data_IF_454826890648
#
_entry.id   IF_454826890648
#
_cell.length_a   1.000
_cell.length_b   1.000
_cell.length_c   1.000
_cell.angle_alpha   90.00
_cell.angle_beta   90.00
_cell.angle_gamma   90.00
#
_symmetry.space_group_name_H-M   'P 1'
#
loop_
_entity.id
_entity.type
_entity.pdbx_description
1 polymer ?
#
# COMPACT_ATOMS: atom_id res chain seq x y z
N UNK A 1 -11.78 2.75 -14.67
CA UNK A 1 -10.28 2.71 -14.07
C UNK A 1 -9.18 2.29 -15.30
N UNK A 2 -8.16 2.61 -15.12
CA UNK A 2 -7.08 2.60 -16.39
C UNK A 2 -5.95 2.16 -14.93
N UNK A 3 -5.26 1.00 -15.67
CA UNK A 3 -4.22 0.03 -14.67
C UNK A 3 -3.02 0.00 -15.90
N UNK A 4 -2.24 -0.03 -15.53
CA UNK A 4 -0.67 -0.54 -16.51
C UNK A 4 0.15 -0.66 -15.46
N UNK A 5 1.11 -1.36 -16.23
CA UNK A 5 2.44 -1.99 -15.64
C UNK A 5 3.41 -2.29 -16.18
N UNK A 6 4.81 -1.66 -16.17
CA UNK A 6 6.02 -1.97 -16.70
C UNK A 6 6.65 -2.59 -15.87
N UNK A 7 7.57 -3.50 -16.42
CA UNK A 7 8.79 -4.23 -16.21
C UNK A 7 9.90 -4.12 -16.59
N UNK A 8 11.01 -3.31 -16.11
CA UNK A 8 12.11 -3.96 -16.94
C UNK A 8 13.32 -4.66 -16.18
N UNK A 9 14.29 -6.03 -16.65
CA UNK A 9 14.74 -6.30 -16.20
C UNK A 9 15.87 -6.30 -16.93
N UNK A 10 17.69 -6.49 -16.04
CA UNK A 10 18.86 -6.89 -17.01
C UNK A 10 19.26 -8.44 -16.12
N UNK A 11 19.65 -9.11 -16.69
CA UNK A 11 20.57 -10.21 -16.55
C UNK A 11 21.86 -10.56 -17.18
N UNK A 12 22.75 -11.14 -16.51
CA UNK A 12 24.10 -11.27 -17.32
C UNK A 12 25.52 -11.56 -16.24
N UNK A 13 26.00 -11.80 -16.45
CA UNK A 13 27.52 -12.06 -15.83
C UNK A 13 28.81 -13.42 -16.87
N UNK A 14 29.15 -13.32 -16.12
CA UNK A 14 30.76 -14.87 -16.56
C UNK A 14 30.14 -15.90 -15.18
N UNK A 15 31.14 -17.07 -15.95
CA UNK A 15 31.30 -18.31 -15.23
C UNK A 15 31.79 -17.79 -13.49
N UNK A 16 32.06 -16.51 -12.77
CA UNK A 16 32.69 -16.42 -11.65
C UNK A 16 31.59 -15.70 -11.05
N UNK A 17 30.76 -14.51 -11.64
CA UNK A 17 29.83 -13.69 -11.42
C UNK A 17 28.71 -13.31 -12.21
N UNK A 18 27.41 -13.58 -11.53
CA UNK A 18 25.97 -13.59 -12.14
C UNK A 18 25.58 -12.52 -11.08
N UNK A 19 24.29 -11.59 -12.18
CA UNK A 19 23.51 -10.76 -11.28
C UNK A 19 22.26 -10.18 -12.43
N UNK A 20 21.28 -10.37 -11.63
CA UNK A 20 20.23 -9.84 -12.06
C UNK A 20 19.25 -8.53 -11.02
N UNK A 21 19.06 -7.63 -11.92
CA UNK A 21 18.16 -6.73 -11.23
C UNK A 21 17.37 -6.38 -12.31
N UNK A 22 16.20 -6.01 -11.66
CA UNK A 22 14.49 -5.63 -11.95
C UNK A 22 13.73 -4.63 -11.65
N UNK A 23 13.60 -3.44 -12.40
CA UNK A 23 12.22 -2.74 -11.90
C UNK A 23 11.19 -2.82 -12.19
N UNK A 24 9.97 -2.49 -11.54
CA UNK A 24 8.69 -2.32 -12.01
C UNK A 24 7.78 -1.61 -11.40
N UNK A 25 6.98 -1.27 -12.42
CA UNK A 25 6.11 0.30 -11.96
C UNK A 25 4.75 0.02 -12.03
N UNK A 26 3.92 0.15 -11.18
CA UNK A 26 2.33 -0.47 -11.10
C UNK A 26 1.37 0.96 -10.49
N UNK A 27 0.60 0.83 -11.70
CA UNK A 27 -0.52 1.89 -11.17
C UNK A 27 -1.79 1.17 -10.91
N UNK A 28 -3.03 2.14 -10.94
CA UNK A 28 -4.38 1.30 -11.08
C UNK A 28 -5.04 2.69 -9.78
N UNK A 29 -5.97 3.19 -11.03
CA UNK A 29 -6.77 4.56 -10.72
C UNK A 29 -8.11 3.35 -10.15
N UNK A 30 -8.64 4.43 -8.77
CA UNK A 30 -9.80 3.61 -8.30
C UNK A 30 -11.16 3.80 -9.45
N UNK A 31 -11.84 2.68 -8.75
CA UNK A 31 -13.29 2.25 -9.35
C UNK A 31 -14.61 3.51 -9.28
N UNK A 32 -14.21 4.21 -8.70
CA UNK A 32 -15.12 5.58 -7.64
C UNK A 32 -15.06 6.78 -8.56
N UNK A 33 -16.45 7.65 -9.28
CA UNK A 33 -15.83 8.08 -10.27
C UNK A 33 -15.97 9.46 -10.03
N UNK A 34 -16.78 9.04 -8.51
CA UNK A 34 -16.31 10.73 -7.54
C UNK A 34 -15.59 10.87 -6.60
N UNK A 35 -14.39 9.75 -6.42
CA UNK A 35 -13.25 9.74 -5.60
C UNK A 35 -11.82 9.68 -6.04
N UNK A 36 -11.23 10.47 -5.12
CA UNK A 36 -9.80 10.40 -5.22
C UNK A 36 -9.11 9.14 -4.81
N UNK A 37 -9.33 7.99 -5.48
CA UNK A 37 -8.42 6.79 -5.36
C UNK A 37 -7.27 6.46 -6.71
N UNK A 38 -6.40 6.46 -6.17
CA UNK A 38 -4.97 5.58 -6.64
C UNK A 38 -4.44 4.47 -5.77
N UNK A 39 -3.88 3.73 -6.83
CA UNK A 39 -3.00 3.03 -6.40
C UNK A 39 -1.96 2.41 -6.90
N UNK A 40 -0.37 3.29 -6.48
CA UNK A 40 0.97 3.16 -6.98
C UNK A 40 1.83 2.35 -6.44
N UNK A 41 2.60 1.41 -7.30
CA UNK A 41 3.57 0.50 -6.60
C UNK A 41 5.05 0.55 -7.56
N UNK A 42 6.11 1.00 -6.96
CA UNK A 42 7.80 0.75 -7.33
C UNK A 42 7.99 -0.32 -6.85
N UNK A 43 9.26 -1.47 -7.09
CA UNK A 43 9.63 -2.30 -7.59
C UNK A 43 11.06 -2.59 -7.84
N UNK A 44 11.98 -2.81 -7.08
CA UNK A 44 12.99 -3.22 -7.44
C UNK A 44 13.62 -4.22 -6.75
N UNK A 45 14.12 -5.06 -7.37
CA UNK A 45 14.99 -6.52 -7.12
C UNK A 45 16.63 -6.65 -7.71
N UNK A 46 17.51 -6.89 -6.87
CA UNK A 46 19.16 -7.57 -7.47
C UNK A 46 19.38 -8.68 -6.78
N UNK A 47 19.45 -9.51 -7.00
CA UNK A 47 20.35 -10.70 -7.29
C UNK A 47 22.14 -10.74 -7.78
N UNK A 48 22.93 -10.96 -6.98
CA UNK A 48 24.28 -11.05 -7.17
C UNK A 48 24.54 -12.73 -6.20
N UNK A 49 25.58 -13.31 -6.94
CA UNK A 49 25.99 -14.44 -7.20
C UNK A 49 27.39 -13.74 -7.11
N UNK A 50 28.52 -14.62 -6.59
CA UNK A 50 30.26 -14.12 -7.06
C UNK A 50 31.27 -15.19 -6.59
N UNK A 51 31.75 -15.80 -6.78
CA UNK A 51 32.45 -16.95 -7.20
C UNK A 51 33.92 -15.92 -6.97
N UNK A 52 34.04 -15.55 -5.33
CA UNK A 52 35.78 -14.66 -4.83
C UNK A 52 37.02 -15.70 -5.37
N UNK A 53 36.31 -16.72 -4.77
CA UNK A 53 37.82 -18.01 -5.28
C UNK A 53 36.87 -19.31 -5.15
N UNK A 54 37.86 -20.72 -5.56
CA UNK A 54 37.64 -21.52 -5.72
C UNK A 54 36.35 -22.58 -4.32
N UNK A 55 36.68 -22.27 -3.23
CA UNK A 55 36.25 -21.93 -2.01
C UNK A 55 35.23 -21.26 -1.41
N UNK A 56 35.18 -20.59 -1.87
CA UNK A 56 34.27 -18.99 -1.49
C UNK A 56 33.07 -18.69 -2.44
N UNK A 57 31.97 -18.71 -2.00
CA UNK A 57 31.62 -18.02 -2.87
C UNK A 57 30.05 -16.90 -2.23
N UNK A 58 30.10 -15.76 -2.98
CA UNK A 58 29.27 -14.65 -1.85
C UNK A 58 27.48 -14.95 -2.72
N UNK A 59 26.64 -14.51 -2.30
CA UNK A 59 25.27 -14.10 -2.09
C UNK A 59 25.04 -13.30 -1.94
N UNK A 60 24.27 -12.29 -2.68
CA UNK A 60 23.29 -10.86 -2.38
C UNK A 60 22.08 -11.30 -3.08
N UNK A 61 21.17 -10.50 -2.09
CA UNK A 61 19.43 -11.06 -2.30
C UNK A 61 18.99 -9.33 -2.07
N UNK A 62 18.51 -8.90 -2.77
CA UNK A 62 18.04 -7.02 -2.06
C UNK A 62 16.44 -7.27 -2.68
N UNK A 63 15.43 -6.55 -2.11
CA UNK A 63 14.13 -6.23 -3.07
C UNK A 63 13.68 -5.10 -2.01
N UNK A 64 13.21 -4.07 -2.72
CA UNK A 64 12.79 -3.34 -1.82
C UNK A 64 11.18 -2.82 -2.95
N UNK A 65 10.79 -2.45 -1.69
CA UNK A 65 8.78 -2.18 -2.84
C UNK A 65 8.65 -0.69 -1.60
N UNK A 66 8.41 -0.23 -2.30
CA UNK A 66 7.31 1.51 -2.25
C UNK A 66 5.53 1.32 -2.42
N UNK A 67 5.40 1.57 -2.02
CA UNK A 67 3.66 1.50 -2.62
C UNK A 67 3.03 2.82 -1.51
N UNK A 68 1.80 3.33 -2.92
CA UNK A 68 1.27 4.40 -2.21
C UNK A 68 -0.33 4.18 -2.41
N UNK A 69 -1.15 4.16 -1.39
CA UNK A 69 -2.28 3.90 -1.65
C UNK A 69 -3.21 4.82 -1.24
N UNK A 70 -4.23 5.39 -2.00
CA UNK A 70 -5.40 6.57 -1.68
C UNK A 70 -6.46 6.02 -1.76
N UNK A 71 -7.25 6.01 -0.80
CA UNK A 71 -8.73 5.91 -0.76
C UNK A 71 -9.51 6.97 -0.43
N UNK A 72 -11.19 7.45 -0.95
CA UNK A 72 -11.40 8.18 0.16
C UNK A 72 -12.16 8.16 1.52
N UNK A 73 -11.62 7.04 2.29
CA UNK A 73 -12.12 6.80 3.04
C UNK A 73 -11.13 6.12 4.35
N UNK A 74 -11.26 5.88 5.48
CA UNK A 74 -10.54 5.25 6.41
C UNK A 74 -10.48 3.51 6.69
N UNK A 75 -10.02 3.09 5.85
CA UNK A 75 -10.53 1.65 5.63
C UNK A 75 -9.20 0.58 6.35
N UNK A 76 -8.04 1.21 6.63
CA UNK A 76 -7.29 0.57 7.14
C UNK A 76 -6.74 0.73 8.80
N UNK A 77 -6.88 -0.29 9.74
CA UNK A 77 -6.52 -0.26 10.99
C UNK A 77 -4.86 0.46 10.57
N UNK A 78 -4.34 1.80 11.44
CA UNK A 78 -3.01 2.11 10.86
C UNK A 78 -1.89 1.09 11.37
N UNK A 79 -2.22 0.43 12.61
CA UNK A 79 -1.32 -0.39 13.38
C UNK A 79 -1.02 -1.83 12.75
N UNK A 80 -2.44 -2.61 11.98
CA UNK A 80 -2.29 -3.98 11.20
C UNK A 80 -2.05 -3.79 9.48
N UNK A 81 -2.68 -2.41 9.34
CA UNK A 81 -2.56 -2.30 7.97
C UNK A 81 -3.82 -3.41 7.30
N UNK A 82 -4.75 -3.70 8.34
CA UNK A 82 -5.76 -4.40 7.63
C UNK A 82 -6.93 -3.61 7.65
N UNK A 83 -8.03 -3.95 7.20
CA UNK A 83 -9.66 -3.34 6.70
C UNK A 83 -10.22 -2.83 8.35
N UNK A 84 -10.02 -1.70 8.30
CA UNK A 84 -10.61 -1.50 9.49
C UNK A 84 -12.25 -1.28 9.99
N UNK A 85 -12.81 -2.05 8.87
CA UNK A 85 -14.16 -2.39 8.75
C UNK A 85 -15.28 -1.01 8.17
N UNK A 86 -14.44 0.13 7.86
CA UNK A 86 -15.41 1.39 7.55
C UNK A 86 -15.42 1.21 6.08
N UNK A 87 -14.30 0.60 5.66
CA UNK A 87 -14.98 0.53 4.14
C UNK A 87 -16.15 -0.23 3.61
N UNK A 88 -16.29 -1.17 4.68
CA UNK A 88 -17.74 -1.83 4.53
C UNK A 88 -18.89 -1.12 5.05
N UNK A 89 -18.99 -0.54 5.71
CA UNK A 89 -19.84 1.02 6.22
C UNK A 89 -20.24 1.79 4.93
N UNK A 90 -19.36 1.94 4.12
CA UNK A 90 -19.44 3.30 2.54
C UNK A 90 -20.14 1.63 1.53
N UNK A 91 -19.16 1.05 1.56
CA UNK A 91 -20.12 0.03 0.64
C UNK A 91 -21.54 -0.44 0.59
N UNK A 92 -21.60 -0.68 2.08
CA UNK A 92 -22.98 -0.93 2.44
C UNK A 92 -23.69 -0.14 2.41
N UNK A 93 -23.77 0.70 2.47
CA UNK A 93 -24.09 2.11 2.13
C UNK A 93 -24.57 2.30 1.32
N UNK A 94 -23.67 2.33 -0.16
CA UNK A 94 -23.87 2.36 -1.23
C UNK A 94 -24.65 1.15 -1.81
N UNK A 95 -24.45 -0.07 -1.56
CA UNK A 95 -25.18 -1.08 -2.13
C UNK A 95 -26.69 -0.74 -1.77
N UNK A 96 -27.03 -0.34 0.13
CA UNK A 96 -28.51 0.04 -0.10
C UNK A 96 -29.24 0.59 -0.73
N UNK A 97 -28.18 1.57 -1.00
CA UNK A 97 -29.06 3.24 -2.17
C UNK A 97 -30.32 2.74 -2.22
N UNK A 98 -31.60 3.05 -1.97
CA UNK A 98 -32.95 2.98 -2.25
C UNK A 98 -33.47 3.53 -3.51
N UNK A 99 -33.30 2.58 -4.85
CA UNK A 99 -33.80 3.55 -6.13
C UNK A 99 -34.71 4.62 -6.26
N UNK A 100 -35.20 4.65 -5.35
CA UNK A 100 -36.39 5.24 -5.32
C UNK A 100 -36.13 7.03 -4.81
N UNK A 101 -35.12 6.62 -4.18
CA UNK A 101 -34.89 8.01 -3.70
C UNK A 101 -33.76 8.96 -4.51
N UNK A 102 -34.20 10.38 -5.06
CA UNK A 102 -33.51 11.13 -6.22
C UNK A 102 -32.08 11.07 -5.24
N UNK A 103 -30.86 11.14 -6.30
CA UNK A 103 -29.53 11.48 -6.29
C UNK A 103 -29.48 13.07 -5.66
N UNK A 104 -30.27 13.56 -6.90
CA UNK A 104 -30.12 15.18 -6.97
C UNK A 104 -31.60 15.84 -6.81
N UNK A 105 -31.55 16.54 -5.83
CA UNK A 105 -32.86 17.27 -5.48
C UNK A 105 -33.56 18.56 -7.11
N UNK A 106 -34.94 18.80 -7.26
CA UNK A 106 -34.77 19.85 -8.03
C UNK A 106 -34.03 20.84 -8.28
N UNK A 107 -33.42 21.00 -7.54
CA UNK A 107 -32.27 22.33 -7.58
C UNK A 107 -31.04 22.21 -7.96
N UNK A 108 -30.69 21.01 -8.45
CA UNK A 108 -29.89 20.56 -8.49
C UNK A 108 -28.69 19.64 -7.89
N UNK A 109 -28.57 19.87 -6.88
CA UNK A 109 -27.90 19.63 -5.11
C UNK A 109 -28.06 18.21 -5.15
N UNK A 110 -26.44 17.82 -4.75
CA UNK A 110 -27.17 16.16 -3.96
C UNK A 110 -28.12 16.19 -2.84
N UNK A 111 -28.88 14.86 -2.51
CA UNK A 111 -29.44 15.04 -1.32
C UNK A 111 -28.72 14.46 0.02
N UNK A 112 -29.17 14.94 0.80
CA UNK A 112 -28.43 13.91 2.06
C UNK A 112 -28.19 12.67 1.74
N UNK A 113 -28.93 11.92 1.79
CA UNK A 113 -28.81 10.33 1.38
C UNK A 113 -27.85 10.00 0.13
N UNK A 114 -27.49 10.92 -0.76
CA UNK A 114 -26.50 10.54 -1.40
C UNK A 114 -25.02 10.19 -1.07
N UNK A 115 -24.62 9.51 -1.48
CA UNK A 115 -23.34 8.92 -0.93
C UNK A 115 -21.89 9.81 -1.42
N UNK A 116 -22.55 10.85 -3.38
CA UNK A 116 -21.87 11.96 -3.79
C UNK A 116 -20.81 13.39 -2.66
N UNK A 117 -21.30 13.56 -1.92
CA UNK A 117 -20.83 14.84 -1.04
C UNK A 117 -19.69 13.78 -0.22
N UNK A 118 -20.18 12.77 0.01
CA UNK A 118 -19.21 12.20 0.99
C UNK A 118 -17.76 11.64 0.55
N UNK A 119 -17.75 11.41 -0.99
CA UNK A 119 -17.13 11.00 -1.56
C UNK A 119 -15.82 12.66 -2.18
N UNK A 120 -17.01 13.75 -1.68
CA UNK A 120 -16.21 15.01 -2.63
C UNK A 120 -15.63 15.75 -1.65
N UNK A 121 -16.11 15.09 -0.19
CA UNK A 121 -15.90 16.00 0.61
C UNK A 121 -14.03 16.82 1.13
N UNK A 122 -13.49 16.18 0.52
CA UNK A 122 -11.94 15.64 0.73
C UNK A 122 -11.31 14.98 1.96
N UNK A 123 -12.35 14.12 2.36
CA UNK A 123 -11.82 12.75 3.02
C UNK A 123 -10.86 11.86 2.37
N UNK A 124 -9.96 11.79 2.69
CA UNK A 124 -8.95 10.89 2.11
C UNK A 124 -8.20 10.03 3.12
N UNK A 125 -7.48 9.19 2.81
CA UNK A 125 -6.70 7.97 3.44
C UNK A 125 -5.63 7.67 2.60
N UNK A 126 -4.50 7.90 3.35
CA UNK A 126 -3.54 8.03 2.02
C UNK A 126 -2.34 7.10 3.18
N UNK A 127 -2.03 5.75 2.29
CA UNK A 127 -1.24 4.80 3.17
C UNK A 127 0.00 4.53 2.07
N UNK A 128 1.04 5.06 2.97
CA UNK A 128 2.26 4.70 2.31
C UNK A 128 3.07 3.85 3.00
N UNK A 129 3.83 2.37 1.93
CA UNK A 129 4.61 1.16 2.53
C UNK A 129 5.76 1.28 1.79
N UNK A 130 6.90 1.38 2.86
CA UNK A 130 8.25 0.87 2.59
C UNK A 130 8.75 -0.21 2.84
N UNK A 131 9.06 -1.71 2.09
CA UNK A 131 9.56 -2.86 2.48
C UNK A 131 10.54 -3.08 1.94
N UNK A 132 11.89 -3.15 3.11
CA UNK A 132 13.15 -3.65 2.64
C UNK A 132 13.34 -4.76 2.72
N UNK A 133 13.98 -5.91 1.91
CA UNK A 133 14.55 -7.19 2.75
C UNK A 133 15.88 -7.16 1.59
N UNK A 134 16.62 -7.40 2.76
CA UNK A 134 18.77 -7.72 2.34
C UNK A 134 18.51 -8.85 2.71
N UNK A 135 19.40 -9.99 1.63
CA UNK A 135 19.96 -11.16 2.08
C UNK A 135 21.31 -10.78 1.73
N UNK A 136 22.17 -11.33 2.76
CA UNK A 136 23.81 -11.37 2.63
C UNK A 136 24.28 -12.58 2.99
N UNK A 137 24.89 -13.47 2.32
CA UNK A 137 25.03 -14.66 2.54
C UNK A 137 26.51 -15.61 1.89
N UNK A 138 27.08 -16.43 2.35
CA UNK A 138 28.03 -17.17 1.68
C UNK A 138 28.08 -18.96 1.80
N UNK A 139 28.87 -18.89 0.67
CA UNK A 139 29.04 -20.58 1.18
C UNK A 139 30.58 -20.47 0.91
N UNK A 140 30.80 -21.22 1.70
CA UNK A 140 32.19 -22.04 2.04
C UNK A 140 32.84 -23.10 1.75
N UNK A 141 33.38 -23.84 0.76
CA UNK A 141 33.75 -25.33 0.81
C UNK A 141 35.16 -25.27 1.46
N UNK A 142 35.49 -25.76 2.73
CA UNK A 142 36.79 -25.69 3.31
C UNK A 142 37.54 -27.02 2.70
N UNK A 143 36.77 -28.06 2.87
CA UNK A 143 36.95 -29.05 2.14
C UNK A 143 36.72 -30.10 1.36
N UNK A 144 37.18 -31.14 0.37
CA UNK A 144 36.23 -31.75 -0.56
C UNK A 144 34.87 -32.50 0.12
N UNK A 145 33.68 -32.07 -0.79
CA UNK A 145 32.23 -32.17 -0.07
C UNK A 145 31.95 -32.01 1.31
N UNK A 146 31.94 -30.71 1.70
CA UNK A 146 32.27 -30.39 3.00
C UNK A 146 31.74 -28.72 2.57
N UNK A 147 30.72 -28.49 2.81
CA UNK A 147 29.94 -27.08 2.89
C UNK A 147 29.01 -26.17 3.87
N UNK A 148 29.67 -25.28 4.00
CA UNK A 148 28.98 -24.48 5.04
C UNK A 148 28.62 -22.92 4.35
N UNK A 149 27.14 -22.77 5.27
CA UNK A 149 26.30 -22.19 4.57
C UNK A 149 25.90 -20.98 5.26
N UNK A 150 25.82 -19.46 5.55
CA UNK A 150 25.61 -18.31 6.11
C UNK A 150 25.16 -17.68 5.03
N UNK A 151 23.73 -17.28 5.91
CA UNK A 151 22.96 -16.15 5.40
C UNK A 151 22.57 -14.98 6.69
N UNK A 152 22.17 -14.02 6.53
CA UNK A 152 21.73 -12.80 6.73
C UNK A 152 20.95 -12.31 6.38
N UNK A 153 19.58 -12.46 6.71
CA UNK A 153 18.33 -11.23 6.42
C UNK A 153 17.80 -10.08 7.21
N UNK A 154 17.94 -9.52 7.06
CA UNK A 154 17.09 -7.93 7.19
C UNK A 154 16.05 -7.37 6.45
N UNK A 155 14.78 -7.31 7.05
CA UNK A 155 13.28 -7.00 6.44
C UNK A 155 13.07 -5.68 7.52
N UNK A 156 12.96 -4.99 7.01
CA UNK A 156 12.10 -3.56 7.51
C UNK A 156 11.05 -2.96 6.67
N UNK A 157 9.97 -3.00 7.24
CA UNK A 157 8.46 -1.86 7.18
C UNK A 157 8.81 -0.98 7.61
N UNK A 158 8.28 0.07 6.75
CA UNK A 158 7.91 0.85 7.25
C UNK A 158 6.58 2.04 7.01
N UNK A 159 5.97 2.19 7.89
CA UNK A 159 4.16 2.26 7.16
C UNK A 159 3.91 4.23 7.84
N UNK A 160 3.57 4.63 6.39
CA UNK A 160 3.06 5.90 6.58
C UNK A 160 1.34 6.02 6.65
N UNK A 161 0.93 6.32 7.81
CA UNK A 161 -0.51 6.71 7.55
C UNK A 161 -0.83 8.09 7.93
N UNK A 162 -2.06 8.47 7.03
CA UNK A 162 -2.39 10.27 7.20
C UNK A 162 -4.14 9.78 6.52
N UNK A 163 -5.36 10.46 7.74
CA UNK A 163 -6.47 10.10 7.30
C UNK A 163 -7.31 11.21 7.62
N UNK A 164 -7.47 12.37 6.50
CA UNK A 164 -8.47 13.40 6.83
C UNK A 164 -9.85 12.95 6.93
N UNK A 165 -10.59 13.06 7.73
CA UNK A 165 -12.26 12.56 7.74
C UNK A 165 -12.49 14.12 7.83
N UNK A 166 -13.30 14.41 6.67
CA UNK A 166 -14.17 15.45 7.11
C UNK A 166 -15.77 15.36 6.67
N UNK A 167 -16.77 16.11 7.45
CA UNK A 167 -18.36 15.90 6.49
C UNK A 167 -18.45 16.55 5.19
N UNK A 168 -19.38 16.28 4.48
CA UNK A 168 -19.78 16.82 3.41
C UNK A 168 -20.73 18.39 4.07
N UNK A 169 -20.48 19.54 3.92
CA UNK A 169 -21.63 20.05 3.36
C UNK A 169 -22.84 19.86 2.60
N UNK A 170 -23.77 19.98 2.94
CA UNK A 170 -25.21 19.56 2.16
C UNK A 170 -25.94 20.82 1.82
N UNK A 171 -26.85 20.82 0.93
CA UNK A 171 -28.00 21.94 0.82
C UNK A 171 -28.97 21.40 2.26
N UNK A 172 -29.97 21.97 2.70
CA UNK A 172 -31.61 22.09 3.72
C UNK A 172 -32.66 21.93 2.77
N UNK A 173 -33.52 21.56 3.05
CA UNK A 173 -34.59 21.05 2.16
C UNK A 173 -35.14 22.70 1.51
N UNK A 174 -34.61 23.62 2.24
CA UNK A 174 -34.70 24.84 1.80
C UNK A 174 -34.22 25.79 0.30
N UNK A 175 -33.37 24.75 -0.18
CA UNK A 175 -31.98 24.44 -0.89
C UNK A 175 -31.16 26.02 -1.16
N UNK A 176 -31.27 26.14 0.21
CA UNK A 176 -30.76 27.28 0.82
C UNK A 176 -29.16 27.93 1.63
N UNK A 177 -29.76 27.06 2.70
CA UNK A 177 -29.04 27.00 3.82
C UNK A 177 -28.20 25.56 3.74
N UNK A 178 -26.88 25.53 3.98
CA UNK A 178 -25.70 24.44 3.80
C UNK A 178 -25.24 24.29 5.49
N UNK A 179 -25.74 22.90 5.51
CA UNK A 179 -25.34 22.23 6.86
C UNK A 179 -23.99 21.14 6.71
N UNK A 180 -22.94 21.33 7.73
CA UNK A 180 -22.23 19.75 8.35
C UNK A 180 -22.95 18.75 8.26
N UNK A 181 -22.38 17.79 7.90
CA UNK A 181 -23.00 16.48 8.06
C UNK A 181 -22.00 15.64 8.42
N UNK A 182 -22.22 14.89 9.98
CA UNK A 182 -21.41 13.90 10.57
C UNK A 182 -22.08 12.49 10.38
N UNK A 183 -21.56 11.31 9.68
CA UNK A 183 -22.01 10.08 9.63
C UNK A 183 -20.63 9.03 10.26
N UNK A 184 -20.96 8.72 11.66
CA UNK A 184 -20.52 7.75 12.80
C UNK A 184 -19.70 6.88 11.90
N UNK A 185 -20.87 5.97 11.26
CA UNK A 185 -20.64 4.39 10.91
C UNK A 185 -19.53 4.95 9.42
N UNK A 186 -19.50 5.94 8.78
CA UNK A 186 -18.30 6.20 7.65
C UNK A 186 -17.24 6.73 8.58
N UNK A 187 -16.91 7.02 10.01
CA UNK A 187 -15.66 7.65 10.92
C UNK A 187 -15.52 9.13 10.33
N UNK A 188 -17.04 9.83 9.38
CA UNK A 188 -16.97 11.06 8.90
C UNK A 188 -17.28 11.97 10.44
N UNK A 189 -16.67 13.19 10.88
CA UNK A 189 -16.83 13.85 11.48
C UNK A 189 -17.49 15.38 11.38
N UNK A 190 -18.33 16.34 11.90
CA UNK A 190 -18.50 17.42 11.45
C UNK A 190 -17.24 18.26 11.62
N UNK A 191 -16.43 18.86 12.40
CA UNK A 191 -15.47 19.42 12.49
C UNK A 191 -14.21 18.95 12.08
N UNK A 192 -14.13 17.89 11.37
CA UNK A 192 -12.58 17.11 10.70
C UNK A 192 -12.11 16.36 11.61
N UNK A 193 -11.37 15.33 11.10
CA UNK A 193 -10.34 14.72 11.96
C UNK A 193 -9.15 14.23 11.05
N UNK A 194 -8.49 14.82 11.88
CA UNK A 194 -6.60 14.33 11.00
C UNK A 194 -5.73 13.55 11.83
N UNK A 195 -5.99 12.70 11.35
CA UNK A 195 -4.83 11.04 12.24
C UNK A 195 -3.75 11.03 10.96
N UNK A 196 -2.49 10.95 11.77
CA UNK A 196 -1.15 10.30 11.51
C UNK A 196 -0.50 9.48 12.08
N UNK A 197 -0.28 8.42 11.88
CA UNK A 197 0.51 7.58 11.93
C UNK A 197 1.98 6.98 11.86
N UNK A 198 2.80 6.40 12.66
CA UNK A 198 3.80 6.08 11.53
C UNK A 198 4.71 4.85 12.31
N UNK A 199 4.66 3.77 11.69
CA UNK A 199 4.79 2.36 11.85
C UNK A 199 6.35 1.55 11.47
N UNK A 200 7.25 1.32 12.47
CA UNK A 200 8.30 0.43 11.79
C UNK A 200 8.37 -0.60 12.41
N UNK A 201 8.63 -1.82 11.41
CA UNK A 201 8.79 -3.24 12.24
C UNK A 201 9.79 -3.93 11.39
N UNK A 202 11.03 -4.19 12.03
CA UNK A 202 12.45 -5.16 11.38
C UNK A 202 12.25 -6.47 12.41
N UNK A 203 12.60 -7.00 11.29
CA UNK A 203 13.11 -8.31 11.47
C UNK A 203 14.30 -8.54 10.70
N UNK A 204 14.98 -9.55 11.74
CA UNK A 204 16.72 -10.06 11.29
C UNK A 204 16.26 -11.98 11.41
N UNK A 205 17.02 -12.50 10.53
CA UNK A 205 17.22 -13.70 10.70
C UNK A 205 19.11 -13.90 9.98
N UNK A 206 19.47 -14.90 11.41
CA UNK A 206 20.72 -15.55 11.20
C UNK A 206 20.23 -17.11 11.05
N UNK A 207 20.75 -17.58 9.49
CA UNK A 207 20.92 -18.86 9.42
C UNK A 207 22.17 -19.55 9.04
N UNK A 208 22.69 -20.44 9.49
CA UNK A 208 24.06 -21.34 9.45
C UNK A 208 23.92 -22.88 9.59
N UNK A 209 24.27 -23.42 8.69
CA UNK A 209 23.95 -24.92 8.49
C UNK A 209 25.67 -25.48 7.52
N UNK A 210 25.65 -26.66 7.39
CA UNK A 210 26.94 -27.69 7.23
C UNK A 210 25.92 -28.54 6.59
N UNK A 211 26.63 -29.15 5.70
CA UNK A 211 26.53 -30.47 5.06
C UNK A 211 27.55 -30.93 4.50
N UNK A 212 27.82 -32.32 4.46
CA UNK A 212 29.20 -32.99 4.61
C UNK A 212 28.97 -34.15 3.62
#
# INVERSE_FOLDING_TARGET
>A
SFKHNHNLSFSGGSKKAQYYVSGGYYNEDGILRYADMDYTRYTVNANITSELTKWLKLKFNTKFMHSDNRTPFNNEDPKTGLDGGLSEGFYHSLARFRPTVSVIDPNGHFTELSMIPYLQSGTYTDTQRDRFNITAGFELQPLKDWFIFFDYTYKQMNLEYEALNVGPSIYEQDGVTMTKVARSELGVVEDGKFTRTYGRTRYQTINLYTNY
#
